data_IF_258048401369
#
_entry.id   IF_258048401369
#
_cell.length_a   1.000
_cell.length_b   1.000
_cell.length_c   1.000
_cell.angle_alpha   90.00
_cell.angle_beta   90.00
_cell.angle_gamma   90.00
#
_symmetry.space_group_name_H-M   'P 1'
#
loop_
_entity.id
_entity.type
_entity.pdbx_description
1 polymer ?
#
# COMPACT_ATOMS: atom_id res chain seq x y z
N UNK A 1 19.68 -14.15 23.95
CA UNK A 1 18.40 -13.16 24.21
C UNK A 1 17.34 -13.49 24.87
N UNK A 2 17.65 -13.76 26.85
CA UNK A 2 16.90 -14.63 27.95
C UNK A 2 15.33 -13.28 27.87
N UNK A 3 14.49 -14.06 28.33
CA UNK A 3 13.13 -12.92 28.45
C UNK A 3 11.81 -13.02 27.81
N UNK A 4 12.12 -13.82 26.22
CA UNK A 4 10.90 -13.53 24.98
C UNK A 4 10.26 -15.21 25.97
N UNK A 5 8.71 -14.52 26.54
CA UNK A 5 7.76 -15.75 26.73
C UNK A 5 7.67 -16.01 25.84
N UNK A 6 6.75 -17.59 25.57
CA UNK A 6 7.04 -18.46 24.16
C UNK A 6 5.50 -19.05 24.21
N UNK A 7 4.75 -18.03 22.82
CA UNK A 7 3.80 -18.46 22.28
C UNK A 7 2.96 -20.05 23.09
N UNK A 8 1.74 -19.91 24.05
CA UNK A 8 1.14 -21.43 24.68
C UNK A 8 0.78 -22.14 23.42
N UNK A 9 0.68 -22.43 22.20
CA UNK A 9 0.35 -22.84 21.30
C UNK A 9 1.97 -23.75 21.48
N UNK A 10 2.85 -23.21 21.32
CA UNK A 10 4.40 -23.72 21.66
C UNK A 10 4.58 -24.23 22.49
N UNK A 11 4.23 -24.71 23.48
CA UNK A 11 4.18 -24.81 25.05
C UNK A 11 3.48 -26.15 24.99
N UNK A 12 2.14 -26.09 24.75
CA UNK A 12 1.56 -27.02 24.23
C UNK A 12 1.92 -28.26 23.03
N UNK A 13 2.65 -27.77 21.96
CA UNK A 13 3.50 -28.83 21.14
C UNK A 13 4.77 -29.14 22.02
N UNK A 14 5.52 -28.29 22.89
CA UNK A 14 6.30 -28.99 23.41
C UNK A 14 5.86 -29.90 24.55
N UNK A 15 4.97 -29.76 24.87
CA UNK A 15 4.03 -31.15 26.06
C UNK A 15 3.98 -32.24 25.07
N UNK A 16 3.38 -32.21 24.42
CA UNK A 16 2.64 -33.67 22.90
C UNK A 16 3.91 -34.21 22.84
N UNK A 17 4.89 -33.35 22.42
CA UNK A 17 6.72 -33.84 21.74
C UNK A 17 6.78 -34.99 23.37
N UNK A 18 7.09 -34.12 24.07
CA UNK A 18 7.53 -34.77 25.48
C UNK A 18 6.75 -35.89 25.85
N UNK A 19 5.40 -36.25 25.32
CA UNK A 19 4.07 -37.49 26.09
C UNK A 19 4.32 -37.96 24.67
N UNK A 20 4.86 -37.85 23.51
CA UNK A 20 5.63 -38.77 22.55
C UNK A 20 6.88 -39.19 22.70
N UNK A 21 7.67 -39.02 23.55
CA UNK A 21 9.05 -39.50 24.51
C UNK A 21 10.21 -39.54 23.57
N UNK A 22 9.70 -37.95 22.69
CA UNK A 22 11.03 -37.38 22.42
C UNK A 22 12.11 -36.73 23.02
N UNK A 23 12.76 -36.77 23.01
CA UNK A 23 14.38 -36.46 23.17
C UNK A 23 14.50 -35.01 23.81
N UNK A 24 14.79 -34.44 24.28
CA UNK A 24 14.38 -32.91 24.73
C UNK A 24 15.77 -31.98 23.81
N UNK A 25 16.52 -32.63 23.11
CA UNK A 25 17.60 -31.83 22.05
C UNK A 25 16.83 -31.73 20.44
N UNK A 26 16.14 -33.37 20.50
CA UNK A 26 15.41 -33.55 19.03
C UNK A 26 13.79 -32.26 19.14
N UNK A 27 13.35 -32.34 20.35
CA UNK A 27 12.06 -31.61 20.63
C UNK A 27 12.59 -29.56 20.77
N UNK A 28 13.85 -29.57 21.35
CA UNK A 28 14.42 -27.76 20.64
C UNK A 28 14.44 -27.99 19.22
N UNK A 29 14.86 -29.06 18.54
CA UNK A 29 15.40 -28.25 17.38
C UNK A 29 14.11 -28.57 16.23
N UNK A 30 13.00 -29.45 16.90
CA UNK A 30 12.03 -28.87 15.76
C UNK A 30 11.14 -28.09 16.41
N UNK A 31 11.27 -27.48 17.38
CA UNK A 31 10.34 -26.12 17.95
C UNK A 31 11.24 -24.68 17.53
N UNK A 32 12.01 -25.11 17.01
CA UNK A 32 13.36 -23.39 16.95
C UNK A 32 13.15 -22.98 18.40
N UNK A 33 13.09 -23.79 19.22
CA UNK A 33 13.57 -23.09 21.05
C UNK A 33 15.15 -23.75 21.56
N UNK A 34 15.62 -22.83 22.55
CA UNK A 34 16.95 -23.57 23.06
C UNK A 34 16.50 -24.40 23.85
N UNK A 35 17.45 -25.64 24.05
CA UNK A 35 17.43 -26.58 25.02
C UNK A 35 17.45 -26.41 26.50
N UNK A 36 17.69 -24.99 26.57
CA UNK A 36 17.25 -24.49 28.06
C UNK A 36 16.37 -24.35 28.44
N UNK A 37 15.07 -23.48 27.26
CA UNK A 37 13.89 -23.26 27.64
C UNK A 37 12.98 -24.72 27.52
N UNK A 38 13.50 -25.48 26.91
CA UNK A 38 12.42 -27.06 26.90
C UNK A 38 12.98 -27.69 27.91
N UNK A 39 13.82 -27.30 28.78
CA UNK A 39 14.55 -27.83 29.77
C UNK A 39 13.57 -27.02 31.30
N UNK A 40 13.52 -25.83 31.09
CA UNK A 40 12.76 -25.18 32.11
C UNK A 40 11.17 -25.25 31.80
N UNK A 41 10.19 -25.48 30.76
CA UNK A 41 9.10 -25.60 30.99
C UNK A 41 9.28 -27.21 31.50
N UNK A 42 9.73 -28.16 31.04
CA UNK A 42 9.95 -29.61 31.64
C UNK A 42 9.81 -29.42 33.06
N UNK A 43 10.52 -28.71 33.67
CA UNK A 43 10.79 -28.71 35.09
C UNK A 43 9.55 -28.23 35.60
N UNK A 44 9.19 -26.61 34.93
CA UNK A 44 7.67 -26.38 35.42
C UNK A 44 6.56 -27.19 35.23
N UNK A 45 6.58 -27.77 34.36
CA UNK A 45 5.60 -29.38 34.24
C UNK A 45 5.64 -29.98 35.60
N UNK A 46 7.01 -30.65 35.42
CA UNK A 46 7.07 -31.78 37.18
C UNK A 46 6.64 -30.95 38.13
N UNK A 47 7.25 -29.53 38.40
CA UNK A 47 6.19 -28.83 39.49
C UNK A 47 5.06 -28.43 39.72
N UNK A 48 3.82 -28.95 38.85
CA UNK A 48 2.77 -28.42 38.55
C UNK A 48 1.84 -29.03 39.34
N UNK A 49 1.84 -30.48 38.99
CA UNK A 49 1.61 -31.80 39.59
C UNK A 49 -0.02 -32.28 38.98
N UNK A 50 -0.06 -31.26 37.62
CA UNK A 50 -1.30 -31.95 36.29
C UNK A 50 -0.28 -33.21 35.09
N UNK A 51 -1.68 -34.03 34.67
CA UNK A 51 -0.83 -34.45 33.68
C UNK A 51 -1.10 -33.74 32.46
N UNK A 52 -0.30 -34.09 31.18
CA UNK A 52 0.30 -33.39 29.91
C UNK A 52 -1.39 -33.48 29.48
N UNK A 53 -2.16 -33.92 29.86
CA UNK A 53 -3.43 -33.89 28.89
C UNK A 53 -4.52 -33.28 29.53
N UNK A 54 -4.68 -32.65 30.73
CA UNK A 54 -5.17 -31.99 31.54
C UNK A 54 -4.54 -30.46 30.45
N UNK A 55 -3.61 -30.15 30.49
CA UNK A 55 -2.48 -29.38 30.46
C UNK A 55 -2.97 -28.68 28.92
N UNK A 56 -3.34 -29.77 28.16
CA UNK A 56 -3.00 -29.14 26.48
C UNK A 56 -5.36 -29.12 26.43
N UNK A 57 -6.11 -29.50 27.45
CA UNK A 57 -7.61 -28.81 27.58
C UNK A 57 -7.36 -27.35 28.19
N UNK A 58 -6.69 -26.55 28.97
CA UNK A 58 -6.69 -25.54 29.39
C UNK A 58 -6.45 -24.48 28.36
N UNK A 59 -7.53 -24.02 28.35
CA UNK A 59 -7.29 -22.63 27.53
C UNK A 59 -6.08 -21.54 28.09
N UNK A 60 -5.52 -21.00 26.51
CA UNK A 60 -4.42 -20.23 26.70
C UNK A 60 -3.90 -19.38 27.88
N UNK A 61 -4.91 -18.54 28.20
CA UNK A 61 -4.56 -17.63 29.41
C UNK A 61 -4.56 -18.40 30.74
N UNK A 62 -5.40 -19.31 30.92
CA UNK A 62 -5.34 -20.02 32.21
C UNK A 62 -3.75 -21.21 32.05
N UNK A 63 -3.31 -22.00 31.45
CA UNK A 63 -2.12 -22.39 31.12
C UNK A 63 -1.04 -21.76 31.31
N UNK A 64 -1.22 -20.00 30.49
CA UNK A 64 -0.59 -18.72 30.96
C UNK A 64 -0.04 -18.95 32.38
N UNK A 65 -1.11 -18.66 33.04
CA UNK A 65 -1.60 -18.33 34.54
C UNK A 65 -0.53 -19.25 35.43
N UNK A 66 -0.53 -20.73 34.85
CA UNK A 66 0.48 -22.01 35.81
C UNK A 66 2.10 -21.86 35.45
N UNK A 67 2.02 -21.79 34.19
CA UNK A 67 3.73 -21.70 33.37
C UNK A 67 4.69 -20.15 33.87
N UNK A 68 3.32 -19.53 34.07
CA UNK A 68 4.63 -17.56 34.20
C UNK A 68 3.53 -17.41 35.57
N UNK A 69 3.70 -18.25 36.89
CA UNK A 69 3.54 -17.95 37.85
C UNK A 69 4.65 -16.85 38.60
N UNK A 70 4.55 -15.47 38.65
CA UNK A 70 5.41 -14.34 38.79
C UNK A 70 6.53 -14.91 40.21
N UNK A 71 7.97 -14.08 39.78
CA UNK A 71 9.22 -14.60 40.58
C UNK A 71 8.96 -14.44 41.44
N UNK A 72 9.29 -15.69 43.07
CA UNK A 72 9.08 -15.91 44.02
C UNK A 72 9.27 -14.81 45.01
N UNK A 73 9.99 -13.57 44.38
CA UNK A 73 9.96 -12.02 45.05
C UNK A 73 9.01 -11.62 46.07
N UNK A 74 7.46 -12.42 45.87
CA UNK A 74 6.66 -11.75 46.47
C UNK A 74 6.00 -12.27 48.20
N UNK A 75 7.44 -12.97 48.65
CA UNK A 75 7.12 -13.79 49.87
C UNK A 75 8.49 -13.02 50.89
N UNK A 76 9.49 -11.75 50.47
CA UNK A 76 9.98 -11.54 51.27
C UNK A 76 9.83 -10.28 52.20
N UNK A 77 10.08 -9.78 53.12
CA UNK A 77 9.58 -9.24 54.29
C UNK A 77 10.05 -7.60 53.57
N UNK A 78 11.23 -7.39 52.79
CA UNK A 78 11.93 -6.49 52.05
C UNK A 78 10.17 -5.69 51.28
N UNK A 79 9.94 -7.00 50.38
CA UNK A 79 8.81 -6.00 49.40
C UNK A 79 7.36 -5.47 50.40
N UNK A 80 6.86 -5.60 51.50
CA UNK A 80 6.17 -4.87 52.48
C UNK A 80 6.51 -3.69 52.42
N UNK A 81 7.81 -3.82 52.92
CA UNK A 81 8.21 -2.31 53.32
C UNK A 81 7.82 -1.11 52.45
N UNK A 82 8.89 -1.73 51.07
CA UNK A 82 8.96 -1.29 49.95
C UNK A 82 7.04 -0.78 49.54
N UNK A 83 6.46 -1.95 49.56
CA UNK A 83 4.82 -1.68 48.91
C UNK A 83 3.98 -0.44 49.74
N UNK A 84 4.55 -0.47 50.73
CA UNK A 84 3.86 0.44 51.77
C UNK A 84 4.00 1.90 51.30
N UNK A 85 5.26 2.55 50.26
CA UNK A 85 5.50 3.49 50.40
C UNK A 85 5.55 3.80 48.94
N UNK A 86 5.51 3.03 47.88
CA UNK A 86 4.95 2.52 46.65
C UNK A 86 4.35 4.04 46.14
N UNK A 87 3.33 4.54 46.66
CA UNK A 87 2.00 5.62 46.93
C UNK A 87 2.64 7.13 46.66
N UNK A 88 3.37 6.82 47.90
CA UNK A 88 4.03 7.68 47.54
C UNK A 88 5.27 8.66 47.16
N UNK A 89 6.00 7.29 46.15
CA UNK A 89 7.46 7.34 45.22
C UNK A 89 6.58 7.88 44.02
N UNK A 90 5.00 7.45 43.61
CA UNK A 90 4.78 7.78 42.10
C UNK A 90 4.16 9.19 42.82
N UNK A 91 3.39 9.41 43.73
CA UNK A 91 3.30 10.69 43.38
C UNK A 91 4.88 12.07 43.83
N UNK A 92 5.52 11.65 44.55
CA UNK A 92 7.16 12.71 44.20
C UNK A 92 7.67 12.57 43.01
N UNK A 93 7.62 11.53 42.11
CA UNK A 93 8.49 11.66 40.77
C UNK A 93 7.22 12.46 39.57
N UNK A 94 6.22 12.73 39.72
CA UNK A 94 5.72 14.01 39.24
C UNK A 94 6.15 15.23 39.20
N UNK A 95 6.67 15.68 40.77
CA UNK A 95 7.42 17.12 41.29
C UNK A 95 8.77 16.89 40.40
N UNK A 96 8.69 18.73 39.71
CA UNK A 96 10.06 18.39 38.82
C UNK A 96 11.40 18.90 39.55
N UNK A 97 12.31 17.91 39.00
CA UNK A 97 13.43 17.95 39.73
C UNK A 97 13.70 16.60 40.36
N UNK A 98 12.76 15.75 40.61
CA UNK A 98 12.43 14.47 41.37
C UNK A 98 12.94 13.37 40.09
N UNK A 99 14.06 12.60 40.64
CA UNK A 99 14.73 11.54 39.74
C UNK A 99 14.73 9.94 40.52
N UNK A 100 14.12 9.02 39.68
CA UNK A 100 14.46 7.65 40.81
C UNK A 100 15.41 7.15 41.18
N UNK A 101 16.52 7.91 40.74
CA UNK A 101 17.70 7.97 41.77
C UNK A 101 18.05 8.54 42.77
N UNK A 102 17.14 10.26 43.26
CA UNK A 102 17.06 10.73 44.44
C UNK A 102 15.97 9.61 45.04
N UNK A 103 14.54 9.25 44.50
CA UNK A 103 13.84 8.54 45.32
C UNK A 103 14.36 7.12 45.66
N UNK A 104 15.55 6.76 45.54
CA UNK A 104 15.84 5.48 45.35
C UNK A 104 16.62 5.53 46.60
N UNK A 105 17.64 6.40 46.64
CA UNK A 105 18.75 7.00 47.68
C UNK A 105 18.28 7.44 49.08
N UNK A 106 17.00 7.79 48.64
CA UNK A 106 16.01 8.21 49.98
C UNK A 106 15.36 6.80 50.81
N UNK A 107 15.20 5.94 49.77
CA UNK A 107 14.59 4.68 50.04
C UNK A 107 15.84 3.66 50.81
N UNK A 108 17.20 4.08 50.13
CA UNK A 108 18.02 3.51 50.84
C UNK A 108 18.79 3.93 52.26
N UNK A 109 18.41 4.79 52.29
CA UNK A 109 18.86 5.82 53.92
C UNK A 109 17.97 5.08 54.62
N UNK A 110 16.62 5.08 54.39
CA UNK A 110 15.44 4.41 55.57
C UNK A 110 15.43 3.11 55.02
N UNK A 111 15.71 2.55 54.40
CA UNK A 111 16.52 0.74 54.34
C UNK A 111 17.64 0.30 54.32
N UNK A 112 18.46 0.13 54.97
CA UNK A 112 20.06 -0.25 54.45
C UNK A 112 19.68 -1.44 53.70
N UNK A 113 18.92 -2.50 54.22
CA UNK A 113 19.07 -3.98 53.23
C UNK A 113 17.93 -3.75 52.60
N UNK A 114 17.02 -2.72 51.87
CA UNK A 114 16.40 -2.55 51.12
C UNK A 114 17.12 -3.32 49.27
N UNK A 115 16.19 -2.85 48.46
CA UNK A 115 16.42 -2.96 47.39
C UNK A 115 17.61 -2.69 46.55
N UNK A 116 18.34 -3.27 45.45
CA UNK A 116 19.09 -2.04 44.82
C UNK A 116 18.25 -1.20 43.71
N UNK A 117 19.46 -0.13 43.39
CA UNK A 117 18.36 0.46 42.11
C UNK A 117 17.44 -0.35 41.13
N UNK A 118 18.27 -0.91 40.49
CA UNK A 118 17.44 -1.77 39.53
C UNK A 118 16.64 -2.40 39.92
N UNK A 119 16.13 -3.09 40.75
CA UNK A 119 15.19 -3.73 41.41
C UNK A 119 14.16 -2.60 42.17
N UNK A 120 14.76 -1.46 42.95
CA UNK A 120 13.83 -0.69 43.05
C UNK A 120 12.51 -0.43 41.79
N UNK A 121 13.62 0.61 40.78
CA UNK A 121 12.94 0.30 39.64
C UNK A 121 12.09 -0.13 38.57
N UNK A 122 12.37 -1.55 39.11
CA UNK A 122 11.54 -2.79 38.27
C UNK A 122 10.17 -2.73 39.58
N UNK A 123 10.35 -2.96 40.29
CA UNK A 123 9.03 -2.86 41.45
C UNK A 123 7.98 -1.92 41.35
N UNK A 124 8.41 -0.33 41.10
CA UNK A 124 8.01 1.17 41.10
C UNK A 124 6.74 0.68 39.79
N UNK A 125 7.76 0.48 38.19
CA UNK A 125 7.63 0.06 37.20
C UNK A 125 5.84 -1.30 37.34
N UNK A 126 6.01 -2.17 38.10
CA UNK A 126 5.02 -2.74 37.85
C UNK A 126 3.89 -2.32 38.73
N UNK A 127 4.21 -1.35 39.76
CA UNK A 127 3.20 -0.94 40.62
C UNK A 127 2.30 0.02 39.30
N UNK A 128 3.28 1.06 38.71
CA UNK A 128 2.75 1.59 37.83
C UNK A 128 1.55 1.28 36.68
N UNK A 129 2.59 -0.14 36.02
CA UNK A 129 1.22 -0.83 35.43
C UNK A 129 0.18 -2.00 36.18
N UNK A 130 0.20 -2.01 37.46
CA UNK A 130 -0.99 -2.50 38.05
C UNK A 130 -2.49 -1.65 38.56
N UNK A 131 -1.40 -0.25 38.54
CA UNK A 131 -2.56 0.78 38.45
C UNK A 131 -3.48 1.70 37.45
N UNK A 132 -2.87 0.88 36.74
CA UNK A 132 -3.70 1.31 35.16
C UNK A 132 -4.76 -0.04 34.93
N UNK A 133 -6.08 -0.27 34.74
CA UNK A 133 -6.48 -1.46 34.56
C UNK A 133 -6.81 -1.10 33.22
N UNK A 134 -6.49 -1.63 32.41
CA UNK A 134 -6.56 -1.76 30.90
C UNK A 134 -8.25 -2.90 30.92
N UNK A 135 -9.07 -1.84 30.82
CA UNK A 135 -10.49 -2.77 30.38
C UNK A 135 -10.61 -3.07 29.20
N UNK A 136 -10.47 -4.33 28.89
CA UNK A 136 -10.87 -4.99 27.21
C UNK A 136 -12.79 -4.33 26.95
N UNK A 137 -12.72 -3.17 26.16
CA UNK A 137 -14.11 -2.79 25.99
C UNK A 137 -14.81 -3.77 24.40
N UNK A 138 -15.62 -4.28 24.65
CA UNK A 138 -16.72 -4.86 24.05
C UNK A 138 -16.84 -3.99 23.22
N UNK A 139 -17.29 -4.09 21.93
CA UNK A 139 -17.80 -3.14 21.21
C UNK A 139 -18.57 -4.13 19.87
N UNK A 140 -19.92 -3.36 20.06
CA UNK A 140 -20.78 -4.51 18.75
C UNK A 140 -20.44 -4.06 17.29
N UNK A 141 -20.44 -4.95 16.22
CA UNK A 141 -20.23 -4.47 15.06
C UNK A 141 -21.56 -3.66 14.87
N UNK A 142 -21.17 -2.51 14.02
CA UNK A 142 -22.04 -1.08 13.51
C UNK A 142 -23.10 -0.55 14.94
N UNK A 143 -22.95 -0.83 15.83
CA UNK A 143 -23.40 -0.24 16.88
C UNK A 143 -23.13 1.41 17.14
N UNK A 144 -21.88 1.64 17.07
CA UNK A 144 -20.91 3.00 17.44
C UNK A 144 -20.41 3.50 16.35
N UNK A 145 -20.40 4.57 15.74
CA UNK A 145 -19.28 4.96 14.96
C UNK A 145 -18.58 6.59 15.89
N UNK A 146 -17.10 6.25 15.76
CA UNK A 146 -16.42 7.48 17.38
C UNK A 146 -16.23 8.80 15.74
N UNK A 147 -16.43 9.75 16.24
CA UNK A 147 -16.05 10.81 15.24
C UNK A 147 -14.87 11.72 16.12
N UNK A 148 -14.19 12.29 14.93
CA UNK A 148 -13.16 13.49 15.87
C UNK A 148 -12.94 14.22 14.60
N UNK A 149 -11.77 15.88 15.28
CA UNK A 149 -11.03 16.24 14.02
C UNK A 149 -9.79 15.90 14.69
N UNK A 150 -9.28 16.05 13.55
CA UNK A 150 -7.51 15.56 13.42
C UNK A 150 -6.82 16.50 14.55
N UNK A 151 -6.07 17.24 15.76
CA UNK A 151 -5.69 17.84 16.46
C UNK A 151 -4.37 18.78 15.92
N UNK A 152 -3.92 18.79 14.56
CA UNK A 152 -3.15 19.38 13.90
C UNK A 152 -3.22 19.59 12.80
N UNK A 153 -3.97 21.01 12.61
CA UNK A 153 -3.91 21.66 11.11
C UNK A 153 -3.27 21.29 9.98
N UNK A 154 -3.35 20.78 8.98
CA UNK A 154 -2.54 20.04 7.63
C UNK A 154 -2.64 21.50 6.49
N UNK A 155 -2.14 21.67 5.77
CA UNK A 155 -2.64 22.96 4.28
C UNK A 155 -2.01 21.93 3.44
N UNK A 156 -2.82 22.78 2.38
CA UNK A 156 -2.77 21.57 0.70
C UNK A 156 -2.20 23.19 -0.13
N UNK A 157 -1.64 23.10 -1.16
CA UNK A 157 -1.45 24.14 -2.60
C UNK A 157 -2.50 23.81 -3.15
N UNK A 158 -3.64 25.31 -3.67
CA UNK A 158 -3.99 25.12 -4.70
C UNK A 158 -3.46 25.32 -6.03
N UNK A 159 -2.96 24.24 -6.65
CA UNK A 159 -2.13 24.59 -7.87
C UNK A 159 -2.48 25.74 -9.00
N UNK A 160 -3.60 25.90 -8.85
CA UNK A 160 -4.00 27.30 -10.02
C UNK A 160 -3.39 28.61 -9.26
N UNK A 161 -3.75 29.01 -7.94
CA UNK A 161 -3.31 30.03 -7.04
C UNK A 161 -1.57 30.14 -6.95
N UNK A 162 -1.72 29.12 -6.46
CA UNK A 162 -0.20 28.90 -5.75
C UNK A 162 -0.17 28.73 -4.07
N UNK A 163 -1.65 29.29 -3.79
CA UNK A 163 -1.87 29.88 -1.93
C UNK A 163 -1.68 28.75 -1.65
N UNK A 164 -1.54 28.77 -0.01
CA UNK A 164 -1.37 27.26 1.03
C UNK A 164 -2.41 27.53 1.81
N UNK A 165 -3.35 26.70 1.85
CA UNK A 165 -5.34 26.74 2.05
C UNK A 165 -4.86 25.83 3.21
N UNK A 166 -5.12 26.03 4.59
CA UNK A 166 -4.78 25.53 5.36
C UNK A 166 -6.37 24.84 5.57
N UNK A 167 -6.47 23.38 5.94
CA UNK A 167 -7.20 22.36 5.87
C UNK A 167 -7.19 21.50 7.30
N UNK A 168 -8.67 21.06 8.28
CA UNK A 168 -8.64 20.25 9.14
C UNK A 168 -9.32 19.04 8.83
N UNK A 169 -8.75 17.99 9.46
CA UNK A 169 -8.86 16.48 9.22
C UNK A 169 -10.08 15.58 10.14
N UNK A 170 -11.25 15.55 9.53
CA UNK A 170 -12.32 15.13 10.17
C UNK A 170 -11.62 13.37 10.16
N UNK A 171 -11.81 12.64 10.89
CA UNK A 171 -11.32 11.70 10.92
C UNK A 171 -12.90 10.30 12.11
N UNK A 172 -13.16 9.58 11.81
CA UNK A 172 -14.40 8.31 11.97
C UNK A 172 -13.68 6.91 11.79
N UNK A 173 -14.48 6.30 13.44
CA UNK A 173 -13.65 5.47 13.27
C UNK A 173 -14.59 3.72 13.49
N UNK A 174 -14.72 2.73 13.06
CA UNK A 174 -15.93 1.75 13.90
C UNK A 174 -15.41 0.96 14.85
N UNK A 175 -15.28 0.89 16.09
CA UNK A 175 -14.63 0.70 16.74
C UNK A 175 -14.25 -1.17 17.07
N UNK A 176 -15.76 -1.52 16.44
CA UNK A 176 -15.25 -3.42 16.37
C UNK A 176 -13.91 -3.78 15.13
N UNK A 177 -13.99 -3.11 14.11
CA UNK A 177 -13.17 -3.71 13.19
C UNK A 177 -11.75 -2.65 13.13
N UNK A 178 -11.91 -1.68 13.64
CA UNK A 178 -10.87 -0.26 13.29
C UNK A 178 -11.09 0.06 12.45
N UNK A 179 -11.86 -0.06 11.15
CA UNK A 179 -12.75 0.82 10.06
C UNK A 179 -12.70 2.17 9.78
N UNK A 180 -11.39 2.62 9.61
CA UNK A 180 -11.68 4.24 9.54
C UNK A 180 -11.61 5.03 8.27
N UNK A 181 -12.84 6.18 8.72
CA UNK A 181 -12.67 7.30 7.16
C UNK A 181 -12.44 8.60 8.23
N UNK A 182 -11.32 8.56 6.47
CA UNK A 182 -10.87 10.57 6.86
C UNK A 182 -10.73 11.51 5.63
N UNK A 183 -11.31 12.75 5.89
CA UNK A 183 -11.89 13.75 4.84
C UNK A 183 -11.31 14.96 5.58
N UNK A 184 -10.28 15.76 4.59
CA UNK A 184 -10.21 17.13 4.56
C UNK A 184 -11.13 17.57 4.56
N UNK A 185 -10.97 18.73 5.10
CA UNK A 185 -12.42 19.84 5.39
C UNK A 185 -11.89 21.17 5.58
N UNK A 186 -12.49 22.40 4.79
CA UNK A 186 -11.94 23.36 5.02
C UNK A 186 -11.79 24.02 6.56
N UNK A 187 -13.02 24.14 7.09
CA UNK A 187 -13.16 24.79 8.46
C UNK A 187 -14.09 23.67 9.64
N UNK A 188 -14.15 23.81 10.53
CA UNK A 188 -14.51 22.97 11.63
C UNK A 188 -15.77 23.24 11.71
N UNK A 189 -16.48 24.36 11.00
CA UNK A 189 -17.87 24.72 10.90
C UNK A 189 -19.04 23.61 10.55
N UNK A 190 -19.90 24.29 11.01
CA UNK A 190 -21.50 23.03 11.28
C UNK A 190 -21.71 22.23 9.69
N UNK A 191 -21.63 23.40 8.68
CA UNK A 191 -21.56 23.01 7.37
C UNK A 191 -20.55 21.62 6.76
N UNK A 192 -19.15 22.28 7.25
CA UNK A 192 -18.09 21.08 6.56
C UNK A 192 -17.99 19.81 7.49
N UNK A 193 -18.67 20.23 8.61
CA UNK A 193 -18.59 18.55 9.44
C UNK A 193 -19.93 18.27 9.13
N UNK A 194 -21.29 18.43 8.69
CA UNK A 194 -22.17 17.98 8.30
C UNK A 194 -21.84 17.44 7.08
N UNK A 195 -21.11 17.97 6.22
CA UNK A 195 -20.73 16.88 4.81
C UNK A 195 -19.87 15.99 5.00
N UNK A 196 -18.70 16.25 5.98
CA UNK A 196 -18.22 15.38 6.22
C UNK A 196 -18.78 13.90 6.79
N UNK A 197 -19.72 14.33 8.06
CA UNK A 197 -20.56 12.98 8.21
C UNK A 197 -21.32 12.24 6.72
N UNK A 198 -21.89 13.39 6.51
CA UNK A 198 -22.81 12.34 5.09
C UNK A 198 -22.06 11.93 4.17
N UNK A 199 -20.42 12.04 3.71
CA UNK A 199 -19.41 11.67 2.88
C UNK A 199 -18.95 10.46 3.52
N UNK A 200 -18.55 10.40 4.87
CA UNK A 200 -18.41 9.45 5.66
C UNK A 200 -19.91 8.14 5.77
N UNK A 201 -20.98 8.49 5.67
CA UNK A 201 -22.18 7.58 5.74
C UNK A 201 -22.03 6.83 4.68
N UNK A 202 -21.84 7.66 3.39
CA UNK A 202 -21.56 7.14 2.13
C UNK A 202 -20.75 6.03 1.86
N UNK A 203 -19.84 6.75 2.12
CA UNK A 203 -18.54 5.38 2.24
C UNK A 203 -18.58 4.22 2.39
N UNK A 204 -19.38 4.19 4.18
CA UNK A 204 -19.57 3.15 4.89
C UNK A 204 -20.98 2.15 4.45
N UNK A 205 -21.04 2.92 3.72
CA UNK A 205 -22.65 1.85 2.37
C UNK A 205 -23.72 1.42 3.93
N UNK A 206 -23.28 2.35 5.08
CA UNK A 206 -24.35 2.04 6.07
C UNK A 206 -24.67 3.09 7.16
N UNK A 207 -25.56 2.74 8.10
CA UNK A 207 -26.01 3.85 8.77
C UNK A 207 -25.57 3.34 10.19
N UNK A 208 -24.51 3.64 11.38
CA UNK A 208 -24.46 2.98 12.37
C UNK A 208 -25.47 3.41 13.84
N UNK A 209 -25.98 2.70 14.60
CA UNK A 209 -26.92 2.76 15.28
C UNK A 209 -27.01 4.12 16.57
N UNK A 210 -25.41 4.39 16.47
CA UNK A 210 -24.81 5.73 17.04
C UNK A 210 -24.10 6.24 16.67
N UNK A 211 -24.12 8.06 16.56
CA UNK A 211 -22.44 8.60 16.18
C UNK A 211 -22.06 9.47 17.26
N UNK A 212 -21.08 8.90 17.82
CA UNK A 212 -19.67 9.58 19.36
C UNK A 212 -18.84 10.63 19.19
N UNK A 213 -19.22 11.74 18.97
CA UNK A 213 -18.46 13.08 18.59
C UNK A 213 -17.83 13.39 19.70
N UNK A 214 -16.29 13.45 20.07
CA UNK A 214 -15.19 13.13 21.28
C UNK A 214 -15.21 14.49 21.72
N UNK A 215 -15.55 15.59 21.43
CA UNK A 215 -15.96 17.42 21.89
C UNK A 215 -16.42 18.44 20.78
N UNK A 216 -18.09 18.05 20.97
CA UNK A 216 -18.99 18.85 20.59
C UNK A 216 -19.07 20.26 20.68
N UNK A 217 -17.90 21.10 21.53
CA UNK A 217 -17.96 22.24 21.81
C UNK A 217 -16.31 22.92 21.25
N UNK A 218 -15.40 22.16 21.09
CA UNK A 218 -14.56 23.00 20.65
C UNK A 218 -14.48 22.97 19.08
N UNK A 219 -15.55 22.44 18.45
CA UNK A 219 -15.88 22.29 16.81
C UNK A 219 -16.37 23.75 16.77
N UNK A 220 -17.06 24.55 17.20
CA UNK A 220 -17.57 25.73 16.63
C UNK A 220 -16.87 26.92 17.19
N UNK A 221 -15.46 27.50 16.85
CA UNK A 221 -15.00 28.86 17.16
C UNK A 221 -15.67 29.84 16.06
N UNK A 222 -17.04 29.89 16.43
CA UNK A 222 -17.65 31.55 15.69
C UNK A 222 -19.06 31.11 15.72
N UNK A 223 -19.78 31.60 16.43
CA UNK A 223 -21.20 32.27 16.82
C UNK A 223 -21.52 33.18 15.45
N UNK A 224 -22.06 32.79 14.30
CA UNK A 224 -23.09 33.52 13.48
C UNK A 224 -24.53 34.07 13.84
N UNK A 225 -24.97 35.07 13.68
CA UNK A 225 -26.41 34.72 14.34
C UNK A 225 -27.48 34.31 13.46
N UNK A 226 -27.67 33.91 11.90
CA UNK A 226 -27.89 33.29 11.45
C UNK A 226 -27.60 31.66 10.60
N UNK A 227 -26.72 30.56 11.53
CA UNK A 227 -26.35 30.09 11.62
C UNK A 227 -27.15 28.86 12.82
N UNK A 228 -28.09 27.46 11.94
CA UNK A 228 -28.41 27.04 13.25
C UNK A 228 -27.85 26.23 13.62
N UNK A 229 -27.88 26.39 15.43
CA UNK A 229 -26.72 25.98 16.15
C UNK A 229 -26.24 24.09 15.90
N UNK A 230 -25.28 24.49 16.31
CA UNK A 230 -24.86 22.40 15.67
C UNK A 230 -25.42 21.83 16.07
N UNK A 231 -26.12 21.18 17.39
CA UNK A 231 -26.88 20.84 17.77
C UNK A 231 -27.94 20.21 16.95
N UNK A 232 -28.99 21.54 16.72
CA UNK A 232 -30.22 21.09 15.99
C UNK A 232 -29.71 20.83 15.18
N UNK A 233 -28.45 20.85 13.70
CA UNK A 233 -28.24 20.89 12.69
C UNK A 233 -27.91 19.09 12.84
N UNK A 234 -27.04 18.92 13.61
CA UNK A 234 -27.26 17.21 14.04
C UNK A 234 -28.49 16.58 14.67
N UNK A 235 -29.05 16.89 15.44
CA UNK A 235 -30.22 15.83 15.84
C UNK A 235 -30.96 15.91 14.30
N UNK A 236 -31.17 17.09 13.01
CA UNK A 236 -31.90 17.39 12.17
C UNK A 236 -31.36 15.81 10.90
N UNK A 237 -29.98 16.34 11.36
CA UNK A 237 -28.69 14.78 10.47
C UNK A 237 -29.37 13.59 11.22
N UNK A 238 -29.09 13.35 12.57
CA UNK A 238 -29.90 12.00 12.95
C UNK A 238 -31.02 11.48 12.80
N UNK A 239 -31.95 12.51 12.44
CA UNK A 239 -33.53 11.79 12.06
C UNK A 239 -33.21 11.56 10.99
N UNK A 240 -32.96 12.23 9.70
CA UNK A 240 -33.00 12.11 8.29
C UNK A 240 -32.02 10.41 8.12
N UNK A 241 -31.22 10.70 9.26
CA UNK A 241 -30.42 8.63 8.62
C UNK A 241 -30.74 8.16 9.51
N UNK A 242 -31.66 7.96 10.58
CA UNK A 242 -32.23 7.21 11.60
C UNK A 242 -31.27 6.64 12.45
N UNK A 243 -30.34 7.33 13.06
CA UNK A 243 -29.56 7.37 14.45
C UNK A 243 -29.77 8.31 15.03
N UNK A 244 -28.35 7.70 16.12
CA UNK A 244 -28.71 8.47 17.52
C UNK A 244 -27.31 9.43 17.61
N UNK A 245 -27.25 10.62 18.34
CA UNK A 245 -25.99 11.43 18.67
C UNK A 245 -25.84 11.25 20.19
N UNK A 246 -24.76 11.03 20.01
CA UNK A 246 -24.40 10.69 21.81
C UNK A 246 -23.28 10.85 22.03
N UNK A 247 -22.66 12.43 22.95
CA UNK A 247 -21.56 12.89 23.32
C UNK A 247 -21.21 12.34 24.37
N UNK A 248 -19.78 12.21 23.43
CA UNK A 248 -18.92 11.47 24.87
C UNK A 248 -18.67 11.66 25.99
N UNK A 249 -18.48 11.27 27.28
CA UNK A 249 -19.10 11.74 28.72
C UNK A 249 -17.18 12.63 29.21
N UNK A 250 -17.75 13.96 29.25
CA UNK A 250 -16.79 15.18 29.86
C UNK A 250 -15.67 14.89 30.97
N UNK A 251 -16.06 13.76 31.72
CA UNK A 251 -15.65 13.75 33.06
C UNK A 251 -14.96 12.46 33.36
N UNK A 252 -14.95 11.66 32.76
CA UNK A 252 -13.91 10.32 32.88
C UNK A 252 -13.39 9.76 31.84
N UNK A 253 -12.29 10.24 30.68
CA UNK A 253 -11.43 9.11 29.56
C UNK A 253 -11.27 7.74 29.71
N UNK A 254 -12.45 6.77 29.85
CA UNK A 254 -12.52 5.27 29.51
C UNK A 254 -12.22 5.13 28.14
N UNK A 255 -12.95 5.92 27.47
CA UNK A 255 -13.45 5.80 25.88
C UNK A 255 -12.26 6.24 25.05
N UNK A 256 -11.34 7.20 25.59
CA UNK A 256 -10.03 7.70 25.11
C UNK A 256 -9.45 6.01 24.79
N UNK A 257 -9.38 5.14 24.89
CA UNK A 257 -8.26 3.90 24.46
C UNK A 257 -8.08 3.76 23.45
N UNK A 258 -9.38 3.81 22.29
CA UNK A 258 -9.06 3.29 20.97
C UNK A 258 -8.26 4.48 20.26
N UNK A 259 -8.56 5.72 20.39
CA UNK A 259 -7.83 6.48 19.77
C UNK A 259 -5.95 6.68 20.03
N UNK A 260 -5.78 6.98 21.45
CA UNK A 260 -4.88 6.55 22.37
C UNK A 260 -3.76 5.36 21.88
N UNK A 261 -4.62 3.89 22.05
CA UNK A 261 -3.38 3.22 22.26
C UNK A 261 -2.74 3.03 20.43
N UNK A 262 -3.52 3.64 19.73
CA UNK A 262 -2.72 3.94 18.50
C UNK A 262 -1.53 4.84 18.83
N UNK A 263 -0.97 5.28 19.59
CA UNK A 263 0.44 5.58 19.97
C UNK A 263 1.54 4.52 20.16
N UNK A 264 0.93 3.56 20.01
CA UNK A 264 2.03 2.38 20.36
C UNK A 264 2.49 1.44 19.10
N UNK A 265 2.09 2.26 17.78
CA UNK A 265 2.54 2.45 16.27
C UNK A 265 3.00 3.76 16.02
N UNK A 266 3.92 4.14 16.34
CA UNK A 266 4.34 5.55 15.74
C UNK A 266 4.44 6.00 13.65
N UNK A 267 2.82 5.96 13.79
CA UNK A 267 2.90 6.78 12.64
C UNK A 267 1.43 8.01 13.52
N UNK A 268 2.39 8.97 13.32
CA UNK A 268 1.52 9.97 12.96
C UNK A 268 0.06 10.40 11.74
N UNK A 269 -0.87 11.18 12.32
CA UNK A 269 -2.20 10.74 11.62
C UNK A 269 -1.73 11.58 10.16
N UNK A 270 -0.59 12.68 10.15
CA UNK A 270 0.04 12.93 8.81
C UNK A 270 0.76 12.28 7.88
N UNK A 271 1.27 11.34 8.57
CA UNK A 271 2.06 10.12 8.00
C UNK A 271 1.17 9.03 7.53
N UNK A 272 -0.29 8.39 8.36
CA UNK A 272 -1.11 7.38 7.83
C UNK A 272 -2.08 8.36 6.69
N UNK A 273 -2.10 9.28 6.99
CA UNK A 273 -2.89 10.20 5.84
C UNK A 273 -1.51 9.96 4.16
N UNK A 274 -0.21 10.30 4.38
CA UNK A 274 0.03 9.94 3.29
C UNK A 274 0.41 8.56 2.82
N UNK A 275 0.12 7.80 3.62
CA UNK A 275 0.03 5.99 3.07
C UNK A 275 -0.95 6.15 2.22
N UNK A 276 -2.07 6.17 3.11
CA UNK A 276 -3.33 6.52 2.17
C UNK A 276 -3.79 6.82 1.06
N UNK A 277 -3.08 8.27 0.52
CA UNK A 277 -2.90 9.10 -0.14
C UNK A 277 -1.88 8.15 -1.33
N UNK A 278 -0.99 8.13 -0.80
CA UNK A 278 0.03 6.96 -1.79
C UNK A 278 -0.22 5.71 -2.40
N UNK A 279 -1.09 5.12 -1.80
CA UNK A 279 -1.84 3.96 -2.15
C UNK A 279 -2.92 4.29 -3.01
N UNK A 280 -3.86 5.05 -2.69
CA UNK A 280 -4.98 5.64 -3.96
C UNK A 280 -4.45 6.13 -4.89
N UNK A 281 -3.03 6.93 -4.98
CA UNK A 281 -2.49 7.13 -6.08
C UNK A 281 -1.47 5.93 -6.79
N UNK A 282 -1.21 5.11 -6.48
CA UNK A 282 -0.59 3.88 -6.75
C UNK A 282 -1.80 3.06 -7.56
N UNK A 283 -2.85 2.44 -6.86
CA UNK A 283 -3.91 2.10 -7.51
C UNK A 283 -4.48 3.06 -8.89
N UNK A 284 -4.61 4.12 -8.54
CA UNK A 284 -5.38 4.96 -9.64
C UNK A 284 -4.14 5.22 -10.83
N UNK A 285 -2.89 4.75 -10.41
CA UNK A 285 -1.72 4.92 -11.90
C UNK A 285 -1.94 3.34 -12.19
N UNK A 286 -2.03 2.38 -11.34
CA UNK A 286 -2.24 0.51 -11.72
C UNK A 286 -3.30 0.49 -12.62
N UNK A 287 -4.48 1.11 -11.88
CA UNK A 287 -5.68 0.86 -12.96
C UNK A 287 -5.88 1.33 -14.49
N UNK A 288 -5.08 2.43 -14.66
CA UNK A 288 -4.66 3.82 -15.60
C UNK A 288 -3.55 2.55 -16.47
N UNK A 289 -2.74 1.78 -16.34
CA UNK A 289 -1.70 1.38 -16.76
C UNK A 289 -2.47 0.09 -17.11
N UNK A 290 -3.40 -0.79 -16.50
CA UNK A 290 -4.01 -1.85 -16.56
C UNK A 290 -5.16 -1.72 -18.18
N UNK A 291 -5.74 -0.96 -17.94
CA UNK A 291 -6.75 0.10 -18.69
C UNK A 291 -5.89 -0.05 -20.27
N UNK A 292 -4.81 1.19 -20.46
CA UNK A 292 -3.58 0.98 -21.46
C UNK A 292 -3.60 -0.13 -22.12
N UNK A 293 -2.79 -1.11 -21.28
CA UNK A 293 -2.54 -2.21 -21.67
C UNK A 293 -3.17 -2.98 -22.28
N UNK A 294 -4.30 -3.41 -21.72
CA UNK A 294 -5.59 -3.90 -22.40
C UNK A 294 -6.23 -3.63 -23.48
N UNK A 295 -6.15 -2.51 -23.55
CA UNK A 295 -7.15 -1.51 -24.59
C UNK A 295 -5.98 -1.75 -26.04
N UNK A 296 -4.00 -1.52 -25.49
CA UNK A 296 -3.19 -1.69 -26.62
C UNK A 296 -3.40 -3.17 -27.62
N UNK A 297 -3.97 -4.15 -27.43
CA UNK A 297 -4.27 -5.38 -26.98
C UNK A 297 -2.68 -6.10 -28.05
N UNK A 298 -1.64 -5.71 -26.98
CA UNK A 298 -0.03 -6.50 -27.44
C UNK A 298 -0.47 -8.09 -27.15
N UNK A 299 0.32 -8.59 -28.24
CA UNK A 299 0.74 -9.84 -28.65
C UNK A 299 0.93 -10.57 -27.75
N UNK A 300 2.55 -10.15 -26.92
CA UNK A 300 2.93 -10.65 -25.56
C UNK A 300 3.03 -9.94 -23.98
N UNK A 301 2.85 -10.96 -23.48
CA UNK A 301 2.72 -10.13 -22.16
C UNK A 301 4.63 -10.20 -22.13
N UNK A 302 5.33 -8.98 -22.05
CA UNK A 302 6.90 -8.79 -22.36
C UNK A 302 6.84 -7.36 -21.29
N UNK A 303 8.09 -7.32 -20.82
CA UNK A 303 8.33 -6.14 -19.56
C UNK A 303 9.78 -5.85 -20.09
N UNK A 304 10.75 -4.72 -20.00
CA UNK A 304 11.86 -4.36 -20.35
C UNK A 304 13.29 -5.58 -19.64
N UNK A 305 12.14 -5.67 -18.45
CA UNK A 305 13.45 -6.29 -17.60
C UNK A 305 13.79 -7.87 -17.94
N UNK A 306 12.92 -8.26 -18.74
CA UNK A 306 12.48 -10.06 -19.53
C UNK A 306 13.36 -9.74 -20.95
N UNK A 307 14.17 -8.75 -21.28
CA UNK A 307 14.67 -8.60 -22.74
C UNK A 307 15.74 -9.32 -22.25
N UNK A 308 16.09 -10.33 -22.27
CA UNK A 308 18.05 -10.45 -22.94
C UNK A 308 18.74 -9.34 -23.88
N UNK A 309 19.95 -8.70 -22.42
CA UNK A 309 19.82 -7.65 -23.18
C UNK A 309 21.64 -8.03 -24.04
N UNK A 310 22.26 -8.38 -24.71
CA UNK A 310 23.59 -8.87 -25.27
C UNK A 310 23.78 -7.80 -26.56
N UNK A 311 24.85 -7.17 -26.27
CA UNK A 311 25.36 -6.23 -27.83
C UNK A 311 25.25 -7.23 -29.39
N UNK A 312 26.01 -8.37 -28.93
CA UNK A 312 26.20 -9.09 -30.21
C UNK A 312 24.68 -9.90 -30.91
N UNK A 313 23.92 -10.06 -29.86
CA UNK A 313 22.51 -9.60 -31.05
C UNK A 313 21.84 -8.67 -31.34
N UNK A 314 22.60 -7.21 -30.93
CA UNK A 314 21.84 -5.97 -31.54
C UNK A 314 20.99 -4.70 -30.34
N UNK A 315 21.15 -5.98 -29.15
CA UNK A 315 20.27 -5.15 -28.11
C UNK A 315 21.00 -4.63 -27.08
N UNK A 316 21.37 -3.55 -27.61
CA UNK A 316 22.33 -2.61 -26.47
C UNK A 316 21.82 -1.93 -24.88
N UNK A 317 22.47 -2.11 -24.22
CA UNK A 317 22.38 -1.29 -22.79
C UNK A 317 21.70 -0.02 -23.21
N UNK A 318 22.37 0.30 -23.30
CA UNK A 318 22.21 2.35 -23.60
C UNK A 318 21.08 2.70 -24.20
N UNK A 319 21.31 2.24 -25.76
CA UNK A 319 19.73 2.16 -26.18
C UNK A 319 18.51 1.69 -25.74
N UNK A 320 18.83 0.83 -24.87
CA UNK A 320 17.23 0.40 -24.66
C UNK A 320 16.97 0.73 -23.67
N UNK A 321 17.89 1.29 -22.70
CA UNK A 321 17.80 2.48 -21.49
C UNK A 321 17.35 3.82 -22.17
N UNK A 322 17.44 4.59 -22.66
CA UNK A 322 17.08 5.63 -23.88
C UNK A 322 16.01 5.17 -24.14
N UNK A 323 15.15 4.13 -25.34
CA UNK A 323 14.11 3.61 -25.51
C UNK A 323 13.42 3.58 -24.39
N UNK A 324 13.74 3.22 -22.86
CA UNK A 324 13.00 2.84 -21.87
C UNK A 324 12.61 4.26 -21.20
N UNK A 325 12.78 5.12 -21.57
CA UNK A 325 12.98 6.67 -20.89
C UNK A 325 11.38 7.15 -21.55
N UNK A 326 11.24 6.44 -22.91
CA UNK A 326 10.10 6.94 -23.41
C UNK A 326 10.58 8.32 -24.25
N UNK A 327 11.70 9.51 -24.43
CA UNK A 327 12.11 10.12 -24.96
C UNK A 327 11.54 10.11 -26.36
N UNK A 328 11.64 9.41 -27.60
CA UNK A 328 11.37 9.12 -28.88
C UNK A 328 10.23 9.07 -28.95
N UNK A 329 9.11 8.77 -28.32
CA UNK A 329 7.79 9.25 -27.95
C UNK A 329 7.26 11.14 -28.16
N UNK A 330 7.95 11.61 -27.59
CA UNK A 330 8.25 12.76 -27.69
C UNK A 330 8.18 13.37 -28.96
N UNK A 331 9.08 13.31 -29.19
CA UNK A 331 9.89 13.94 -30.51
C UNK A 331 9.06 12.89 -31.62
N UNK A 332 8.46 12.20 -31.49
CA UNK A 332 7.47 11.17 -32.69
C UNK A 332 8.26 10.75 -33.42
N UNK A 333 9.64 9.71 -33.05
CA UNK A 333 10.86 9.36 -33.55
C UNK A 333 10.48 8.35 -34.12
N UNK A 334 10.89 7.47 -34.87
CA UNK A 334 10.51 5.67 -34.99
C UNK A 334 10.90 5.04 -34.32
N UNK A 335 10.95 3.31 -34.10
CA UNK A 335 11.60 2.22 -33.84
C UNK A 335 11.42 1.71 -35.44
N UNK A 336 12.59 1.42 -35.42
CA UNK A 336 12.28 -0.21 -36.68
C UNK A 336 13.27 -1.32 -35.81
N UNK A 337 12.55 -2.52 -36.03
CA UNK A 337 13.27 -3.40 -35.36
C UNK A 337 12.83 -4.69 -36.43
N UNK A 338 14.49 -5.23 -36.96
CA UNK A 338 14.46 -5.99 -37.87
C UNK A 338 15.49 -7.19 -36.96
N UNK A 339 15.16 -8.26 -38.14
CA UNK A 339 15.96 -9.41 -37.47
C UNK A 339 15.32 -10.68 -38.05
N UNK A 340 15.62 -12.01 -37.74
CA UNK A 340 15.64 -13.19 -38.62
C UNK A 340 13.98 -13.63 -37.65
N UNK A 341 13.87 -14.85 -38.20
CA UNK A 341 12.28 -15.24 -37.32
C UNK A 341 12.83 -15.98 -36.54
N UNK A 342 12.28 -15.59 -35.21
CA UNK A 342 12.23 -16.14 -33.70
C UNK A 342 13.04 -15.20 -32.70
N UNK A 343 14.12 -14.36 -33.38
CA UNK A 343 15.10 -12.99 -32.81
C UNK A 343 14.32 -12.33 -31.45
N UNK A 344 12.88 -12.58 -31.46
CA UNK A 344 12.84 -12.09 -30.55
C UNK A 344 11.91 -10.32 -30.65
N UNK A 345 11.96 -10.11 -32.12
CA UNK A 345 11.45 -8.87 -32.15
C UNK A 345 9.63 -8.11 -31.91
N UNK A 346 9.21 -9.07 -32.27
CA UNK A 346 7.60 -9.05 -31.80
C UNK A 346 7.46 -8.59 -29.96
N UNK A 347 8.58 -9.13 -29.30
CA UNK A 347 8.54 -9.37 -28.27
C UNK A 347 9.44 -8.31 -27.22
N UNK A 348 10.27 -7.71 -28.11
CA UNK A 348 11.08 -6.23 -28.08
C UNK A 348 10.31 -4.99 -28.50
N UNK A 349 9.05 -5.34 -29.30
CA UNK A 349 8.02 -4.08 -29.43
C UNK A 349 6.99 -3.78 -28.40
N UNK A 350 6.79 -5.37 -27.99
CA UNK A 350 5.65 -5.50 -27.06
C UNK A 350 6.37 -5.06 -25.80
N UNK A 351 7.72 -5.18 -25.49
CA UNK A 351 8.23 -4.54 -23.67
C UNK A 351 8.51 -3.19 -23.98
N UNK A 352 8.80 -2.49 -24.91
CA UNK A 352 8.45 -0.98 -25.24
C UNK A 352 7.09 -0.48 -25.19
N UNK A 353 6.41 -1.10 -25.76
CA UNK A 353 4.69 -0.43 -25.68
C UNK A 353 4.47 -0.80 -24.65
N UNK A 354 4.39 -1.93 -23.70
CA UNK A 354 4.20 -1.75 -22.10
C UNK A 354 4.67 -1.12 -21.79
N UNK A 355 6.22 -0.45 -21.44
CA UNK A 355 6.88 0.90 -20.63
C UNK A 355 6.23 1.78 -20.97
N UNK A 356 5.47 2.09 -22.26
CA UNK A 356 4.63 3.08 -22.64
C UNK A 356 3.71 3.38 -22.26
N UNK A 357 2.96 2.07 -21.99
CA UNK A 357 1.74 2.22 -21.04
C UNK A 357 2.21 2.62 -19.76
N UNK A 358 2.93 1.88 -19.45
CA UNK A 358 3.17 2.37 -17.78
C UNK A 358 3.56 4.22 -17.44
N UNK A 359 4.32 4.46 -18.47
CA UNK A 359 4.35 5.61 -18.51
C UNK A 359 2.88 7.01 -18.86
N UNK A 360 1.60 5.89 -18.85
CA UNK A 360 0.79 6.49 -19.10
C UNK A 360 0.22 6.63 -20.66
N UNK A 361 0.82 6.62 -21.42
CA UNK A 361 0.97 6.90 -22.72
C UNK A 361 -0.16 5.46 -23.60
N UNK A 362 -1.20 6.25 -24.83
CA UNK A 362 -2.29 5.52 -25.49
C UNK A 362 -0.93 4.83 -26.45
N UNK A 363 -1.43 3.65 -26.27
CA UNK A 363 -0.75 2.65 -27.32
C UNK A 363 -1.54 1.87 -28.32
N UNK A 364 -1.05 1.20 -29.43
CA UNK A 364 -2.25 0.25 -30.44
C UNK A 364 -1.27 -0.73 -30.86
N UNK A 365 -1.49 -1.54 -30.89
CA UNK A 365 -0.56 -2.85 -31.26
C UNK A 365 -1.63 -3.55 -32.29
N UNK A 366 -0.71 -3.60 -33.62
CA UNK A 366 -1.58 -4.16 -34.80
C UNK A 366 -0.25 -5.23 -35.45
N UNK A 367 -0.75 -6.43 -35.89
CA UNK A 367 0.00 -7.02 -36.71
C UNK A 367 -0.30 -6.62 -37.96
N UNK A 368 0.62 -6.14 -39.25
CA UNK A 368 0.13 -5.65 -40.02
C UNK A 368 -0.72 -5.89 -41.21
N UNK A 369 -1.11 -7.63 -40.96
CA UNK A 369 -1.93 -8.44 -42.23
C UNK A 369 -3.44 -7.90 -41.72
N UNK A 370 -3.50 -8.07 -40.02
CA UNK A 370 -4.44 -7.73 -39.42
C UNK A 370 -4.92 -6.10 -39.58
N UNK A 371 -4.13 -5.46 -39.19
CA UNK A 371 -4.42 -4.03 -39.72
C UNK A 371 -5.03 -3.50 -41.41
N UNK A 372 -4.31 -4.17 -41.82
CA UNK A 372 -4.57 -3.98 -43.27
C UNK A 372 -6.19 -4.58 -43.66
N UNK A 373 -6.43 -5.95 -42.98
CA UNK A 373 -7.73 -6.09 -43.28
C UNK A 373 -8.49 -5.59 -42.63
N UNK A 374 -8.36 -4.77 -41.55
CA UNK A 374 -8.78 -3.62 -40.77
C UNK A 374 -9.28 -2.40 -41.40
N UNK A 375 -8.53 -1.89 -41.80
CA UNK A 375 -8.33 -0.65 -43.14
C UNK A 375 -9.46 -1.11 -44.03
N UNK A 376 -9.39 -2.25 -44.88
CA UNK A 376 -10.15 -2.47 -45.70
C UNK A 376 -11.68 -2.54 -45.64
N UNK A 377 -11.95 -3.35 -44.17
CA UNK A 377 -13.67 -3.57 -43.67
C UNK A 377 -14.02 -2.17 -42.80
N UNK A 378 -13.27 -1.17 -42.22
CA UNK A 378 -13.50 -0.07 -41.91
C UNK A 378 -14.02 0.58 -43.77
N UNK A 379 -13.31 0.81 -44.58
CA UNK A 379 -13.63 1.13 -45.93
C UNK A 379 -15.09 0.56 -46.52
N UNK A 380 -15.05 -0.40 -46.54
CA UNK A 380 -16.91 -1.50 -46.85
C UNK A 380 -17.63 -0.15 -46.00
N UNK A 381 -17.53 -0.19 -44.57
CA UNK A 381 -18.20 0.22 -44.14
C UNK A 381 -18.71 1.54 -43.74
N UNK A 382 -17.72 2.56 -44.62
CA UNK A 382 -17.88 3.91 -44.73
C UNK A 382 -17.24 4.91 -42.97
N UNK A 383 -16.82 4.03 -42.51
CA UNK A 383 -15.86 4.28 -41.19
C UNK A 383 -14.32 3.91 -41.15
N UNK A 384 -13.52 4.83 -42.45
CA UNK A 384 -12.22 4.32 -42.37
C UNK A 384 -11.64 5.55 -41.82
N UNK A 385 -12.44 6.58 -41.94
CA UNK A 385 -11.98 8.16 -41.47
C UNK A 385 -11.76 8.34 -39.96
N UNK A 386 -12.36 7.44 -39.51
CA UNK A 386 -12.84 7.49 -38.02
C UNK A 386 -11.70 6.51 -37.49
N UNK A 387 -11.13 5.54 -38.05
CA UNK A 387 -10.40 4.33 -37.44
C UNK A 387 -9.20 5.17 -37.62
N UNK A 388 -8.85 6.03 -38.96
CA UNK A 388 -7.20 6.57 -38.99
C UNK A 388 -7.27 8.18 -37.37
N UNK A 389 -8.05 8.32 -37.66
CA UNK A 389 -8.66 9.40 -36.55
C UNK A 389 -8.22 8.74 -35.44
N UNK A 390 -8.35 7.74 -34.82
CA UNK A 390 -8.72 6.87 -33.91
C UNK A 390 -6.70 6.36 -33.64
N UNK A 391 -6.15 5.91 -34.52
CA UNK A 391 -4.79 5.90 -34.66
C UNK A 391 -4.00 6.82 -34.58
N UNK A 392 -4.14 8.35 -35.44
CA UNK A 392 -3.49 9.18 -35.20
C UNK A 392 -3.58 9.77 -33.38
N UNK A 393 -4.45 9.48 -32.65
CA UNK A 393 -4.61 9.57 -31.46
C UNK A 393 -4.04 9.09 -30.89
N UNK A 394 -3.40 8.17 -30.99
CA UNK A 394 -2.71 7.26 -29.71
C UNK A 394 -1.15 7.76 -30.22
N UNK A 395 -0.26 7.81 -29.08
CA UNK A 395 0.87 8.41 -28.86
C UNK A 395 1.96 7.32 -29.40
N UNK A 396 1.88 6.20 -29.30
CA UNK A 396 2.48 5.01 -29.92
C UNK A 396 1.81 3.94 -30.59
N UNK A 397 2.24 3.70 -32.09
CA UNK A 397 1.54 3.03 -32.64
C UNK A 397 2.94 1.79 -33.35
N UNK A 398 2.44 0.84 -32.80
CA UNK A 398 3.15 -0.65 -32.96
C UNK A 398 2.45 -1.89 -34.26
N UNK A 399 3.37 -1.63 -35.34
CA UNK A 399 3.49 -2.38 -36.64
C UNK A 399 3.99 -3.49 -36.62
N UNK A 400 3.62 -4.49 -35.88
CA UNK A 400 4.04 -6.34 -36.36
C UNK A 400 4.72 -6.63 -37.23
N UNK A 401 5.49 -7.81 -37.77
CA UNK A 401 5.20 -8.53 -39.03
C UNK A 401 5.42 -7.67 -40.68
N UNK A 402 6.12 -6.09 -40.42
CA UNK A 402 6.08 -5.85 -41.56
C UNK A 402 6.75 -6.31 -42.77
N UNK A 403 6.29 -6.34 -44.21
CA UNK A 403 6.95 -6.64 -45.18
C UNK A 403 6.93 -8.34 -45.53
N UNK A 404 6.02 -9.31 -45.45
CA UNK A 404 5.30 -10.56 -45.08
C UNK A 404 5.09 -10.76 -46.72
N UNK A 405 4.41 -9.53 -47.32
CA UNK A 405 4.19 -9.90 -48.81
C UNK A 405 4.11 -8.72 -48.93
N UNK A 406 4.31 -8.23 -50.22
CA UNK A 406 4.39 -7.16 -51.12
C UNK A 406 2.95 -6.65 -50.90
N UNK A 407 2.69 -5.41 -50.76
CA UNK A 407 1.10 -4.32 -50.29
C UNK A 407 1.10 -4.19 -52.09
N UNK A 408 -0.03 -4.19 -51.82
CA UNK A 408 -1.35 -3.77 -52.92
C UNK A 408 -1.52 -2.52 -53.22
N UNK A 409 -1.95 -1.70 -54.24
CA UNK A 409 -1.92 -0.49 -54.21
C UNK A 409 -2.99 1.03 -53.05
N UNK A 410 -4.09 0.02 -52.51
CA UNK A 410 -4.79 0.58 -51.62
C UNK A 410 -3.99 0.18 -50.24
N UNK A 411 -3.13 -0.79 -50.14
CA UNK A 411 -2.67 -1.09 -48.82
C UNK A 411 -1.24 0.19 -48.95
N UNK A 412 -0.70 0.19 -49.79
CA UNK A 412 0.24 1.58 -49.94
C UNK A 412 -0.12 2.93 -49.19
N UNK A 413 -1.22 3.03 -49.67
CA UNK A 413 -2.06 4.52 -49.83
C UNK A 413 -2.75 4.34 -48.39
N UNK A 414 -3.29 3.45 -47.83
CA UNK A 414 -3.74 3.21 -46.37
C UNK A 414 -2.53 3.44 -45.15
N UNK A 415 -1.09 2.96 -45.54
CA UNK A 415 0.34 2.88 -44.81
C UNK A 415 0.37 4.00 -44.71
N UNK A 416 0.71 4.71 -46.01
CA UNK A 416 1.18 6.13 -46.41
C UNK A 416 0.27 7.25 -45.50
N UNK A 417 -0.81 7.11 -45.32
CA UNK A 417 -1.79 7.92 -44.54
C UNK A 417 -1.41 8.10 -43.48
N UNK A 418 -1.05 6.56 -42.54
CA UNK A 418 -0.93 6.54 -41.12
C UNK A 418 0.19 6.93 -40.99
N UNK A 419 1.42 6.96 -42.04
CA UNK A 419 2.61 7.51 -42.08
C UNK A 419 2.94 9.11 -41.56
N UNK A 420 2.14 9.45 -42.62
CA UNK A 420 2.02 10.78 -42.78
C UNK A 420 1.38 11.47 -41.46
N UNK A 421 0.22 11.17 -40.71
CA UNK A 421 -0.31 11.46 -39.66
C UNK A 421 -0.07 11.77 -38.69
N UNK A 422 1.37 10.74 -38.54
CA UNK A 422 2.05 10.84 -37.36
C UNK A 422 3.35 11.17 -37.29
N UNK A 423 4.07 11.39 -38.85
CA UNK A 423 5.54 11.69 -38.75
C UNK A 423 5.54 13.05 -38.00
N UNK A 424 6.73 12.89 -37.71
CA UNK A 424 6.84 14.42 -36.62
C UNK A 424 5.91 14.57 -35.25
N UNK A 425 5.07 13.87 -34.67
CA UNK A 425 3.75 14.50 -34.64
C UNK A 425 3.54 12.77 -32.85
N UNK A 426 3.35 11.56 -33.35
CA UNK A 426 3.53 10.54 -32.66
C UNK A 426 4.23 9.20 -33.14
N UNK A 427 5.10 8.34 -32.40
CA UNK A 427 6.11 7.57 -32.67
C UNK A 427 5.10 6.15 -33.21
N UNK A 428 5.98 5.60 -34.01
CA UNK A 428 5.84 4.10 -34.70
C UNK A 428 6.79 3.10 -33.95
N UNK A 429 6.44 2.23 -33.88
CA UNK A 429 7.34 0.70 -34.00
C UNK A 429 7.32 0.18 -35.15
N UNK A 430 7.99 0.18 -36.09
CA UNK A 430 7.93 -1.05 -37.10
C UNK A 430 8.87 -2.21 -36.84
N UNK A 431 8.27 -3.78 -36.56
CA UNK A 431 9.01 -4.93 -36.30
C UNK A 431 8.91 -5.58 -38.02
N UNK A 432 10.26 -5.88 -38.63
CA UNK A 432 10.01 -6.86 -40.08
C UNK A 432 11.52 -7.85 -40.18
N UNK A 433 10.88 -8.96 -40.96
CA UNK A 433 12.01 -9.87 -41.04
C UNK A 433 13.28 -9.27 -42.33
N UNK A 434 12.74 -8.51 -42.87
CA UNK A 434 13.30 -8.15 -44.18
C UNK A 434 14.28 -6.74 -43.68
N UNK A 435 15.85 -6.58 -43.81
CA UNK A 435 16.11 -5.54 -43.83
C UNK A 435 15.84 -4.26 -43.77
N UNK A 436 15.91 -2.85 -43.52
CA UNK A 436 15.07 -1.86 -44.33
C UNK A 436 15.70 -1.66 -45.54
N UNK A 437 16.62 -1.68 -46.02
CA UNK A 437 17.55 -2.04 -47.62
C UNK A 437 16.08 -2.21 -48.35
N UNK A 438 15.49 -3.23 -48.10
CA UNK A 438 14.68 -3.99 -48.86
C UNK A 438 13.62 -3.63 -48.92
N UNK A 439 13.21 -2.81 -47.83
CA UNK A 439 12.06 -2.41 -47.78
C UNK A 439 10.81 -1.62 -49.01
N UNK A 440 11.83 -0.62 -50.02
CA UNK A 440 11.63 -0.50 -50.81
C UNK A 440 10.55 -1.32 -51.53
N UNK A 441 11.45 -2.57 -52.03
CA UNK A 441 10.67 -3.35 -53.56
C UNK A 441 9.22 -4.03 -52.92
N UNK A 442 8.87 -4.48 -51.36
CA UNK A 442 8.12 -4.84 -50.65
C UNK A 442 6.89 -3.43 -51.13
N UNK A 443 7.13 -2.42 -50.96
CA UNK A 443 6.50 -0.71 -51.31
C UNK A 443 5.77 -1.36 -52.41
N UNK A 444 6.62 -1.54 -53.40
CA UNK A 444 6.64 -1.89 -54.72
C UNK A 444 5.94 -0.80 -55.35
N UNK A 445 5.67 0.49 -55.02
CA UNK A 445 5.92 1.73 -56.09
C UNK A 445 6.90 2.84 -55.99
N UNK A 446 7.39 3.20 -56.60
CA UNK A 446 9.08 4.18 -56.30
C UNK A 446 8.60 5.21 -55.49
N UNK A 447 7.37 5.98 -55.91
CA UNK A 447 7.20 7.11 -55.30
C UNK A 447 6.65 7.24 -54.04
N UNK A 448 5.47 6.28 -53.78
CA UNK A 448 5.29 5.81 -52.30
C UNK A 448 6.21 5.37 -51.60
N UNK A 449 7.04 4.57 -51.85
CA UNK A 449 8.11 3.97 -50.94
C UNK A 449 9.05 5.00 -50.56
N UNK A 450 9.83 6.04 -51.55
CA UNK A 450 10.70 7.29 -51.23
C UNK A 450 9.54 8.16 -50.41
N UNK A 451 8.36 8.07 -50.28
CA UNK A 451 7.78 9.23 -49.35
C UNK A 451 7.69 8.27 -48.14
N UNK A 452 7.06 7.35 -48.06
CA UNK A 452 7.26 6.14 -46.71
C UNK A 452 8.73 6.69 -46.26
N UNK A 453 9.40 6.27 -46.82
CA UNK A 453 11.04 5.86 -46.00
C UNK A 453 11.50 7.08 -45.59
N UNK A 454 10.93 8.12 -46.52
CA UNK A 454 12.12 9.16 -45.81
C UNK A 454 11.42 10.05 -44.46
N UNK A 455 9.99 9.53 -44.35
CA UNK A 455 9.54 9.49 -42.99
C UNK A 455 9.52 8.81 -41.88
N UNK A 456 10.35 7.50 -42.45
CA UNK A 456 10.08 6.42 -41.25
C UNK A 456 11.72 6.67 -40.91
N UNK A 457 12.49 6.68 -41.74
CA UNK A 457 14.54 5.85 -41.62
C UNK A 457 15.12 6.97 -41.31
N UNK A 458 14.83 8.63 -41.64
CA UNK A 458 15.38 9.71 -41.38
C UNK A 458 15.69 9.85 -39.73
N UNK A 459 14.67 9.72 -38.96
CA UNK A 459 15.07 10.32 -37.72
C UNK A 459 14.55 8.73 -36.73
N UNK A 460 14.79 7.20 -37.47
CA UNK A 460 14.73 6.29 -36.73
C UNK A 460 16.24 5.72 -35.63
N UNK A 461 15.38 4.98 -34.83
CA UNK A 461 16.04 4.10 -34.32
C UNK A 461 15.99 2.68 -35.35
N UNK A 462 17.10 2.39 -35.36
CA UNK A 462 16.97 0.80 -35.52
C UNK A 462 17.80 -0.01 -35.05
N UNK A 463 16.97 -0.99 -34.45
CA UNK A 463 17.71 -2.26 -33.84
C UNK A 463 17.78 -3.26 -34.89
N UNK A 464 18.74 -4.02 -35.49
CA UNK A 464 19.33 -5.29 -35.95
C UNK A 464 19.43 -6.45 -35.05
N UNK A 465 18.40 -6.95 -34.85
CA UNK A 465 18.36 -8.38 -34.01
C UNK A 465 19.04 -9.56 -34.72
N UNK A 466 20.18 -10.00 -33.82
CA UNK A 466 20.61 -10.60 -34.66
C UNK A 466 20.58 -12.44 -33.64
N UNK A 467 20.71 -13.67 -34.03
CA UNK A 467 20.94 -14.61 -33.44
C UNK A 467 20.32 -15.87 -33.75
N UNK A 468 20.10 -17.13 -32.92
CA UNK A 468 19.34 -17.95 -33.38
C UNK A 468 17.74 -17.47 -32.88
N UNK A 469 16.67 -18.33 -33.40
CA UNK A 469 15.82 -18.53 -32.39
C UNK A 469 15.26 -18.91 -30.93
N UNK A 470 14.40 -17.86 -30.65
CA UNK A 470 14.76 -18.60 -29.00
C UNK A 470 13.56 -18.84 -28.73
N UNK A 471 12.40 -19.43 -29.61
CA UNK A 471 11.75 -20.11 -29.57
C UNK A 471 12.08 -21.42 -28.63
N UNK A 472 14.00 -22.17 -29.43
CA UNK A 472 14.03 -23.28 -29.31
C UNK A 472 14.61 -23.22 -28.25
N UNK A 473 14.68 -22.32 -27.02
CA UNK A 473 15.04 -22.12 -25.57
C UNK A 473 13.94 -22.32 -24.58
N UNK A 474 12.63 -22.18 -25.00
CA UNK A 474 11.32 -22.56 -24.36
C UNK A 474 11.07 -23.84 -23.62
#
# INVERSE_FOLDING_TARGET
>A
MAGKTRPMSQIKQLLRLHQQGKAKKEIARILGISKNTVKSYLHKYGSSGYNIDDLLEFDDPVLESKFLLGNPSYKEHRYEFLKKQMDYYVQELKRNGVTRLILWEEYKESNPNGYSFSQFCYHLHQHQKASKPTAVLHHEPSDKLFIDFAGKQLSYVDIQTGEIIKCQVFVACLPYSDYAFAMAVKTQGVEDFIYAISCCLSYLGGVPRAIVPDNLKSAVIKSDRYEPELNVALDDLANHYGTTIVPARVRSPKDKALLETRKHHELSLSEGLKLLLQNEYQSRKNNRFERLKKNAGFRYQATIEEIYIDAARGVDKEMLATLATGAYMENGESVLITGASGCGKSFLASALGQQACMQGKKVAYYNLQKLLMRTKMARLEGSIHKMFTKLSKTDLLIIDDFGLTRLDQQQRMDIMEIIEDRHARNSLIITSQLPVVNWYDIIGDDTIADAILDRLVHTAYRIELNGESLRKKR
#
